data_IF_936996322852
#
_entry.id   IF_936996322852
#
_cell.length_a   1.000
_cell.length_b   1.000
_cell.length_c   1.000
_cell.angle_alpha   90.00
_cell.angle_beta   90.00
_cell.angle_gamma   90.00
#
_symmetry.space_group_name_H-M   'P 1'
#
loop_
_entity.id
_entity.type
_entity.pdbx_description
1 polymer ?
#
# COMPACT_ATOMS: atom_id res chain seq x y z
N UNK A 1 16.59 22.68 19.47
CA UNK A 1 16.71 20.71 19.89
C UNK A 1 15.93 20.09 19.22
N UNK A 2 15.53 19.77 17.93
CA UNK A 2 14.71 18.80 17.42
C UNK A 2 14.71 17.55 17.88
N UNK A 3 13.45 17.35 18.62
CA UNK A 3 12.72 15.78 18.96
C UNK A 3 12.38 15.28 17.85
N UNK A 4 13.63 14.13 17.12
CA UNK A 4 12.75 12.95 16.31
C UNK A 4 12.09 12.22 16.98
N UNK A 5 10.92 12.47 16.34
CA UNK A 5 10.11 11.59 16.57
C UNK A 5 10.29 10.04 16.32
N UNK A 6 10.56 8.95 16.98
CA UNK A 6 11.03 7.40 16.64
C UNK A 6 9.66 7.02 15.95
N UNK A 7 9.68 6.48 14.86
CA UNK A 7 8.08 5.69 14.34
C UNK A 7 8.79 4.68 14.57
N UNK A 8 8.07 3.53 15.64
CA UNK A 8 8.28 1.85 15.42
C UNK A 8 6.81 1.18 14.74
N UNK A 9 7.28 0.49 13.45
CA UNK A 9 6.43 -0.32 12.67
C UNK A 9 6.35 -1.76 14.26
N UNK A 10 4.86 -2.06 14.33
CA UNK A 10 4.67 -3.18 15.14
C UNK A 10 4.42 -4.17 13.66
N UNK A 11 5.15 -5.01 13.48
CA UNK A 11 5.47 -6.48 12.99
C UNK A 11 4.77 -7.62 13.70
N UNK A 12 3.59 -8.14 13.73
CA UNK A 12 2.29 -9.25 14.57
C UNK A 12 2.98 -10.38 13.45
N UNK A 13 3.28 -11.32 14.23
CA UNK A 13 3.49 -12.24 13.23
C UNK A 13 2.61 -13.33 14.50
N UNK A 14 1.24 -13.64 13.98
CA UNK A 14 0.68 -14.85 14.15
C UNK A 14 1.08 -16.49 14.20
N UNK A 15 1.49 -16.86 15.28
CA UNK A 15 1.82 -18.93 15.28
C UNK A 15 0.27 -18.97 15.60
N UNK A 16 -0.46 -20.12 15.05
CA UNK A 16 -1.80 -20.63 15.29
C UNK A 16 -1.57 -21.74 15.37
N UNK A 17 -2.20 -22.16 16.76
CA UNK A 17 -2.46 -22.94 17.44
C UNK A 17 -3.66 -23.49 17.26
N UNK A 18 -4.05 -24.98 16.49
CA UNK A 18 -5.18 -25.54 16.45
C UNK A 18 -5.74 -26.33 18.01
N UNK A 19 -6.70 -25.69 18.14
CA UNK A 19 -7.82 -26.97 19.23
C UNK A 19 -8.76 -27.39 18.41
N UNK A 20 -8.79 -28.81 18.59
CA UNK A 20 -9.77 -29.46 18.39
C UNK A 20 -10.79 -29.42 19.31
N UNK A 21 -12.10 -29.39 19.01
CA UNK A 21 -12.92 -29.68 20.04
C UNK A 21 -14.22 -30.73 19.68
N UNK A 22 -14.21 -31.52 21.22
CA UNK A 22 -15.38 -32.42 21.16
C UNK A 22 -16.67 -32.57 21.66
N UNK A 23 -17.54 -32.81 20.91
CA UNK A 23 -18.67 -32.50 20.65
C UNK A 23 -19.40 -33.12 22.18
N UNK A 24 -19.94 -32.82 22.88
CA UNK A 24 -21.04 -32.87 23.96
C UNK A 24 -22.16 -32.26 24.33
N UNK A 25 -23.84 -32.39 24.31
CA UNK A 25 -24.89 -32.40 24.29
C UNK A 25 -25.39 -31.68 25.16
N UNK A 26 -26.37 -30.51 26.27
CA UNK A 26 -27.15 -30.89 26.93
C UNK A 26 -27.13 -28.82 27.10
N UNK A 27 -28.52 -28.86 25.98
CA UNK A 27 -29.38 -27.49 26.56
C UNK A 27 -29.48 -26.50 27.96
N UNK A 28 -28.74 -25.76 28.77
CA UNK A 28 -29.09 -24.95 29.84
C UNK A 28 -28.57 -23.05 29.39
N UNK A 29 -30.30 -22.52 29.25
CA UNK A 29 -29.96 -21.25 28.74
C UNK A 29 -28.95 -20.44 30.10
N UNK A 30 -28.04 -20.27 30.02
CA UNK A 30 -26.71 -19.40 30.05
C UNK A 30 -26.60 -18.14 29.38
N UNK A 31 -26.79 -17.29 29.39
CA UNK A 31 -26.44 -15.36 28.68
C UNK A 31 -24.93 -15.96 28.81
N UNK A 32 -24.57 -16.72 27.14
CA UNK A 32 -23.10 -16.85 27.05
C UNK A 32 -22.20 -15.73 27.16
N UNK A 33 -21.40 -15.43 28.24
CA UNK A 33 -20.40 -14.39 28.63
C UNK A 33 -19.89 -14.14 27.14
N UNK A 34 -19.73 -13.97 25.96
CA UNK A 34 -18.63 -14.20 25.05
C UNK A 34 -17.28 -13.68 25.74
N UNK A 35 -16.30 -15.44 25.49
CA UNK A 35 -15.10 -14.82 26.43
C UNK A 35 -14.26 -14.92 25.11
N UNK A 36 -13.87 -13.19 25.34
CA UNK A 36 -13.26 -13.04 25.00
C UNK A 36 -12.01 -13.47 24.71
N UNK A 37 -11.36 -14.22 23.97
CA UNK A 37 -10.40 -14.52 23.37
C UNK A 37 -8.79 -13.50 23.44
N UNK A 38 -8.49 -13.63 24.74
CA UNK A 38 -7.73 -12.34 24.83
C UNK A 38 -6.21 -13.23 24.03
N UNK A 39 -5.84 -12.55 23.11
CA UNK A 39 -5.26 -13.42 22.16
C UNK A 39 -3.76 -11.92 22.66
N UNK A 40 -2.62 -12.69 23.48
CA UNK A 40 -1.76 -11.49 23.89
C UNK A 40 -0.65 -11.49 22.96
N UNK A 41 -0.39 -10.46 22.17
CA UNK A 41 0.33 -10.32 21.31
C UNK A 41 2.00 -9.76 21.79
N UNK A 42 2.69 -9.95 21.94
CA UNK A 42 4.08 -10.08 22.12
C UNK A 42 4.86 -9.27 21.34
N UNK A 43 5.38 -7.96 21.31
CA UNK A 43 6.53 -7.65 20.25
C UNK A 43 7.46 -7.22 20.98
N UNK A 44 8.68 -7.88 19.78
CA UNK A 44 10.08 -8.13 20.07
C UNK A 44 10.69 -6.80 18.76
N UNK A 45 11.78 -6.37 19.66
CA UNK A 45 12.87 -5.33 18.88
C UNK A 45 13.42 -6.25 17.97
N UNK A 46 13.25 -6.34 16.34
CA UNK A 46 13.98 -6.79 15.65
C UNK A 46 14.91 -6.13 15.23
N UNK A 47 14.59 -4.85 14.50
CA UNK A 47 15.37 -3.83 14.09
C UNK A 47 15.21 -2.57 14.34
N UNK A 48 16.43 -1.55 14.67
CA UNK A 48 16.12 0.25 14.66
C UNK A 48 16.41 0.55 13.29
N UNK A 49 15.30 0.75 12.53
CA UNK A 49 15.42 1.57 11.54
C UNK A 49 14.78 3.08 11.48
N UNK A 50 15.62 3.99 10.82
CA UNK A 50 15.31 5.56 11.00
C UNK A 50 13.76 5.82 9.79
N UNK A 51 12.96 6.41 10.20
CA UNK A 51 11.74 6.79 9.77
C UNK A 51 11.61 5.16 8.54
N UNK A 52 11.17 4.16 8.95
CA UNK A 52 10.50 2.72 8.28
C UNK A 52 9.69 3.22 7.71
N UNK A 53 9.42 2.79 6.24
CA UNK A 53 8.15 3.18 5.35
C UNK A 53 7.40 2.29 4.68
N UNK A 54 7.96 1.28 4.67
CA UNK A 54 7.39 -0.35 3.94
C UNK A 54 8.50 -1.36 4.27
N UNK A 55 8.10 -2.25 4.15
CA UNK A 55 8.60 -3.92 4.02
C UNK A 55 7.83 -4.71 3.54
N UNK A 56 8.98 -5.65 2.65
CA UNK A 56 8.17 -6.43 1.66
C UNK A 56 9.21 -7.88 1.91
N UNK A 57 8.56 -9.22 1.80
CA UNK A 57 9.36 -10.03 2.00
C UNK A 57 9.77 -10.60 0.70
N UNK A 58 11.24 -11.35 0.01
CA UNK A 58 11.24 -11.48 -1.10
C UNK A 58 11.43 -13.29 -1.98
N UNK A 59 10.57 -13.58 -2.70
CA UNK A 59 10.46 -14.89 -2.88
C UNK A 59 11.75 -15.29 -2.91
N UNK A 60 11.82 -16.57 -2.31
CA UNK A 60 13.37 -17.59 -2.26
C UNK A 60 14.21 -17.37 -1.33
N UNK A 61 13.72 -16.18 -0.66
CA UNK A 61 14.85 -16.53 0.62
C UNK A 61 14.00 -17.26 1.87
N UNK A 62 14.89 -17.34 2.72
CA UNK A 62 14.04 -17.84 4.14
C UNK A 62 13.27 -17.18 4.72
N UNK A 63 11.95 -17.24 5.39
CA UNK A 63 10.81 -16.42 6.36
C UNK A 63 11.49 -15.42 7.00
N UNK A 64 12.72 -15.52 7.65
CA UNK A 64 13.42 -14.83 8.68
C UNK A 64 14.09 -13.48 7.78
N UNK A 65 13.50 -13.34 6.63
CA UNK A 65 14.51 -12.42 6.34
C UNK A 65 13.18 -11.26 5.05
N UNK A 66 13.39 -10.17 6.17
CA UNK A 66 12.32 -9.17 5.69
C UNK A 66 13.80 -8.05 5.10
N UNK A 67 12.61 -7.11 4.22
CA UNK A 67 13.51 -6.11 3.53
C UNK A 67 12.64 -4.93 3.75
N UNK A 68 13.47 -3.93 4.58
CA UNK A 68 12.64 -2.58 5.21
C UNK A 68 12.96 -0.89 4.39
N UNK A 69 12.01 -0.28 3.86
CA UNK A 69 12.44 0.45 3.21
C UNK A 69 12.17 1.66 3.99
N UNK A 70 13.30 3.06 4.06
CA UNK A 70 13.18 4.12 5.04
C UNK A 70 12.97 5.29 4.25
N UNK A 71 12.26 6.21 4.64
CA UNK A 71 11.94 7.74 4.32
C UNK A 71 13.01 8.03 3.04
N UNK A 72 14.27 8.08 3.94
CA UNK A 72 14.99 8.20 3.80
C UNK A 72 15.98 7.96 2.24
N UNK A 73 15.50 7.02 1.75
CA UNK A 73 16.00 6.33 0.25
C UNK A 73 16.67 5.31 0.80
N UNK A 74 16.86 4.52 1.79
CA UNK A 74 17.52 2.86 2.10
C UNK A 74 16.82 1.87 2.11
N UNK A 75 17.41 1.04 1.82
CA UNK A 75 16.49 0.00 1.91
C UNK A 75 17.59 -1.56 2.74
N UNK A 76 16.58 -2.03 4.02
CA UNK A 76 17.93 -2.68 4.52
C UNK A 76 17.07 -4.12 4.38
N UNK A 77 18.27 -4.82 4.57
CA UNK A 77 17.98 -6.54 4.75
C UNK A 77 18.15 -6.44 6.18
N UNK A 78 17.18 -7.25 7.00
CA UNK A 78 16.68 -7.33 7.69
C UNK A 78 16.52 -9.34 8.74
N UNK A 79 17.43 -9.51 9.17
CA UNK A 79 17.06 -11.32 9.15
C UNK A 79 16.82 -11.36 10.95
N UNK A 80 15.46 -11.86 10.86
CA UNK A 80 14.63 -11.79 12.15
C UNK A 80 15.14 -12.63 12.98
N UNK A 81 15.90 -13.62 12.61
CA UNK A 81 16.67 -14.59 13.69
C UNK A 81 17.84 -14.21 14.48
N UNK A 82 18.48 -13.35 13.63
CA UNK A 82 20.25 -13.33 14.15
C UNK A 82 19.69 -11.31 14.92
N UNK A 83 18.95 -10.48 14.53
CA UNK A 83 18.81 -9.31 14.52
C UNK A 83 19.81 -8.46 13.92
N UNK A 84 20.77 -9.29 12.51
CA UNK A 84 21.13 -8.46 11.70
C UNK A 84 20.42 -7.66 11.12
N UNK A 85 21.11 -6.68 10.54
CA UNK A 85 21.10 -5.88 10.05
C UNK A 85 21.84 -5.44 8.93
N UNK A 86 21.99 -5.38 7.25
CA UNK A 86 22.59 -5.29 6.33
C UNK A 86 21.71 -4.10 5.45
N UNK A 87 22.88 -3.16 4.87
CA UNK A 87 22.19 -2.47 3.62
C UNK A 87 22.11 -3.07 2.52
N UNK A 88 21.36 -3.07 1.88
CA UNK A 88 20.35 -3.69 0.91
C UNK A 88 20.70 -2.95 -0.99
N UNK A 89 19.59 -1.80 -0.44
CA UNK A 89 19.61 -0.92 -1.79
C UNK A 89 19.76 0.92 -1.11
N UNK A 90 19.95 1.64 -1.93
CA UNK A 90 20.41 3.05 -1.56
C UNK A 90 19.85 3.81 -2.98
N UNK A 91 17.94 4.47 -2.80
CA UNK A 91 18.05 5.86 -3.54
C UNK A 91 17.54 6.90 -2.74
N UNK A 92 18.73 7.06 -1.93
CA UNK A 92 19.41 9.16 -1.26
C UNK A 92 19.64 9.98 -1.87
N UNK A 93 20.04 9.42 -3.34
CA UNK A 93 20.33 10.46 -4.39
C UNK A 93 19.57 11.06 -5.25
N UNK A 94 18.15 10.18 -5.17
CA UNK A 94 17.39 10.42 -5.89
C UNK A 94 15.71 10.76 -4.95
N UNK A 95 15.97 11.01 -3.86
CA UNK A 95 14.57 11.14 -3.22
C UNK A 95 14.73 12.11 -2.31
N UNK A 96 14.00 13.11 -1.63
CA UNK A 96 13.77 13.67 -0.40
C UNK A 96 13.47 12.84 0.32
N UNK A 97 13.84 13.17 1.53
CA UNK A 97 13.15 12.36 2.90
C UNK A 97 12.15 13.22 3.93
N UNK A 98 11.70 14.05 3.06
CA UNK A 98 10.81 15.19 3.98
C UNK A 98 9.31 15.19 3.97
N UNK A 99 8.41 15.64 5.12
CA UNK A 99 7.39 15.37 4.93
C UNK A 99 6.43 14.11 4.54
N UNK A 100 5.70 13.90 3.70
CA UNK A 100 5.29 13.09 3.06
C UNK A 100 6.23 11.78 1.76
N UNK A 101 7.16 13.16 1.40
CA UNK A 101 8.05 12.57 0.33
C UNK A 101 9.02 11.69 0.95
N UNK A 102 9.78 10.91 0.08
CA UNK A 102 10.60 9.45 0.43
C UNK A 102 10.54 8.21 -0.55
N UNK A 103 11.24 7.63 -0.27
CA UNK A 103 10.78 6.33 -0.22
C UNK A 103 10.18 5.51 0.49
N UNK A 104 8.95 5.33 -0.23
CA UNK A 104 7.65 5.01 0.68
C UNK A 104 7.20 3.66 0.13
N UNK A 105 7.15 2.91 -1.14
CA UNK A 105 6.92 1.05 -0.52
C UNK A 105 8.04 0.77 -1.67
N UNK A 106 8.10 -0.41 -1.19
CA UNK A 106 8.58 -1.62 -1.94
C UNK A 106 8.09 -2.88 -2.05
N UNK A 107 8.09 -3.69 -2.82
CA UNK A 107 8.09 -4.88 -3.47
C UNK A 107 8.60 -5.86 -4.06
N UNK A 108 8.64 -7.06 -4.23
CA UNK A 108 9.82 -8.28 -5.32
C UNK A 108 8.65 -8.82 -6.37
N UNK A 109 9.15 -8.70 -7.61
CA UNK A 109 8.60 -9.79 -8.27
C UNK A 109 8.27 -10.95 -7.86
N UNK A 110 7.30 -12.06 -8.48
CA UNK A 110 7.25 -13.01 -8.48
C UNK A 110 8.19 -14.22 -8.18
N UNK A 111 9.36 -14.63 -9.18
CA UNK A 111 10.40 -14.91 -8.69
C UNK A 111 11.49 -14.17 -8.00
N UNK A 112 11.42 -12.87 -7.51
CA UNK A 112 12.54 -12.53 -6.56
C UNK A 112 13.26 -11.76 -7.46
N UNK A 113 13.39 -12.01 -8.96
CA UNK A 113 14.60 -11.16 -9.33
C UNK A 113 14.64 -9.75 -9.97
N UNK A 114 13.80 -9.32 -9.46
CA UNK A 114 13.37 -7.66 -9.46
C UNK A 114 13.06 -6.94 -7.85
N UNK A 115 13.54 -6.03 -7.86
CA UNK A 115 13.32 -5.29 -7.04
C UNK A 115 11.60 -3.82 -7.43
N UNK A 116 10.53 -4.13 -7.08
CA UNK A 116 10.01 -2.76 -7.34
C UNK A 116 10.32 -2.02 -6.08
N UNK A 117 10.05 -0.43 -6.51
CA UNK A 117 10.40 0.98 -5.59
C UNK A 117 9.63 1.83 -6.11
N UNK A 118 9.06 2.45 -4.87
CA UNK A 118 7.92 3.38 -5.13
C UNK A 118 9.02 4.62 -4.23
N UNK A 119 8.72 5.86 -4.64
CA UNK A 119 9.85 6.95 -4.28
C UNK A 119 9.47 8.21 -4.93
N UNK A 120 9.18 9.36 -4.22
CA UNK A 120 9.16 10.90 -4.93
C UNK A 120 10.46 11.61 -5.13
N UNK A 121 10.81 11.78 -6.17
CA UNK A 121 12.31 12.25 -6.77
C UNK A 121 12.37 13.02 -6.42
N UNK A 122 13.54 14.12 -6.35
CA UNK A 122 13.78 15.38 -6.33
C UNK A 122 12.93 16.44 -6.22
N UNK A 123 12.26 16.40 -7.36
CA UNK A 123 11.63 17.57 -7.55
C UNK A 123 10.11 17.47 -7.19
N UNK A 124 9.73 15.83 -6.81
CA UNK A 124 8.71 15.76 -5.59
C UNK A 124 7.38 14.86 -6.49
N UNK A 125 7.95 14.40 -7.83
CA UNK A 125 7.20 13.45 -8.77
C UNK A 125 7.06 12.12 -7.97
N UNK A 126 6.02 11.62 -8.34
CA UNK A 126 5.85 9.80 -8.67
C UNK A 126 7.01 9.30 -9.37
N UNK A 127 7.66 8.18 -8.96
CA UNK A 127 8.73 7.40 -9.57
C UNK A 127 8.49 5.80 -9.49
N UNK A 128 7.48 4.70 -9.96
CA UNK A 128 7.66 3.49 -9.62
C UNK A 128 8.53 3.23 -10.67
N UNK A 129 9.40 2.48 -10.05
CA UNK A 129 10.96 1.85 -11.27
C UNK A 129 10.55 0.27 -10.58
N UNK A 130 11.71 -0.77 -11.56
CA UNK A 130 11.91 -2.01 -11.39
C UNK A 130 13.82 -1.99 -11.39
N UNK A 131 14.12 -2.75 -10.41
CA UNK A 131 15.65 -2.70 -10.39
C UNK A 131 16.00 -4.07 -10.31
N UNK A 132 16.85 -4.74 -11.31
CA UNK A 132 17.29 -6.46 -11.54
C UNK A 132 18.12 -7.05 -10.16
N UNK A 133 17.33 -7.94 -9.89
CA UNK A 133 18.68 -8.50 -8.58
C UNK A 133 19.36 -9.92 -9.18
N UNK A 134 21.05 -9.53 -9.08
CA UNK A 134 21.44 -10.37 -9.55
C UNK A 134 22.46 -11.18 -8.43
N UNK A 135 22.29 -12.69 -8.06
CA UNK A 135 23.37 -13.28 -7.32
C UNK A 135 22.50 -12.28 -5.57
N UNK A 136 21.41 -12.22 -5.59
CA UNK A 136 21.35 -11.51 -4.63
C UNK A 136 21.38 -9.90 -3.92
N UNK A 137 21.75 -9.04 -5.02
CA UNK A 137 22.27 -8.19 -5.01
C UNK A 137 21.52 -7.33 -6.09
N UNK A 138 20.84 -5.99 -5.92
CA UNK A 138 20.07 -5.17 -6.40
C UNK A 138 21.11 -4.27 -7.25
N UNK A 139 20.79 -4.39 -8.57
CA UNK A 139 21.69 -3.61 -9.65
C UNK A 139 21.11 -2.35 -9.89
N UNK A 140 21.43 -0.89 -9.32
CA UNK A 140 20.72 -0.03 -9.89
C UNK A 140 21.18 0.60 -10.84
N UNK A 141 22.19 0.48 -11.66
CA UNK A 141 22.29 0.37 -13.21
C UNK A 141 21.61 -0.22 -13.80
N UNK A 142 20.57 -1.46 -13.58
CA UNK A 142 19.64 -1.46 -14.24
C UNK A 142 17.93 -0.71 -14.04
N UNK A 143 18.42 0.24 -13.47
CA UNK A 143 16.52 0.73 -13.06
C UNK A 143 16.31 1.29 -14.86
N UNK A 144 15.00 1.16 -13.92
CA UNK A 144 14.08 1.21 -15.48
C UNK A 144 12.41 1.59 -14.88
N UNK A 145 12.53 2.67 -14.99
CA UNK A 145 10.74 3.30 -14.91
C UNK A 145 9.78 2.76 -15.35
N UNK A 146 9.07 2.37 -14.62
CA UNK A 146 7.78 1.76 -14.76
C UNK A 146 6.63 2.46 -14.77
N UNK A 147 6.54 3.47 -13.88
CA UNK A 147 5.45 4.30 -14.00
C UNK A 147 6.16 6.32 -13.45
N UNK A 148 5.50 6.95 -14.05
CA UNK A 148 5.95 8.74 -13.71
C UNK A 148 4.81 9.52 -13.62
N UNK A 149 4.51 9.36 -12.84
CA UNK A 149 3.21 10.58 -11.96
C UNK A 149 3.57 12.10 -11.30
N UNK A 150 3.48 13.40 -12.62
CA UNK A 150 3.71 14.60 -11.66
C UNK A 150 2.93 14.87 -10.52
N UNK A 151 3.05 15.37 -9.10
CA UNK A 151 2.57 15.24 -8.12
C UNK A 151 2.19 16.90 -7.94
N UNK A 152 1.33 17.22 -7.81
CA UNK A 152 0.78 18.55 -7.61
C UNK A 152 1.09 19.47 -6.37
N UNK A 153 1.23 18.64 -5.19
CA UNK A 153 1.35 19.06 -3.89
C UNK A 153 2.47 18.17 -3.45
N UNK A 154 2.95 18.26 -1.90
CA UNK A 154 4.27 17.68 -1.16
C UNK A 154 3.68 16.59 -0.40
N UNK A 155 2.21 16.21 -0.42
CA UNK A 155 1.73 15.48 0.29
C UNK A 155 0.68 14.41 -0.72
N UNK A 156 0.42 13.42 0.11
CA UNK A 156 -1.12 12.56 -0.35
C UNK A 156 -0.03 11.67 -1.52
N UNK A 157 1.22 11.16 -1.23
CA UNK A 157 1.90 10.62 -2.65
C UNK A 157 1.94 9.13 -2.61
N UNK A 158 0.69 8.44 -1.59
CA UNK A 158 0.67 7.07 -1.48
C UNK A 158 1.77 6.49 -1.24
N UNK A 159 1.97 5.26 -1.37
CA UNK A 159 3.46 4.25 -1.32
C UNK A 159 2.99 3.09 -1.67
N UNK A 160 1.90 2.36 -0.97
CA UNK A 160 1.99 1.12 -1.18
C UNK A 160 2.56 0.69 -2.74
N UNK A 161 2.99 -0.77 -2.46
CA UNK A 161 2.95 -1.70 -4.09
C UNK A 161 2.56 -2.84 -3.47
N UNK A 162 1.85 -3.75 -3.97
CA UNK A 162 1.56 -5.30 -3.93
C UNK A 162 1.66 -6.07 -5.00
N UNK A 163 2.42 -7.15 -5.51
CA UNK A 163 2.10 -7.95 -6.30
C UNK A 163 1.25 -8.79 -6.39
N UNK A 164 0.44 -8.54 -7.21
CA UNK A 164 -0.61 -9.95 -6.60
C UNK A 164 -0.31 -11.75 -7.25
N UNK A 165 -0.97 -12.40 -7.14
CA UNK A 165 -0.61 -14.10 -7.53
C UNK A 165 -0.36 -14.41 -9.36
N UNK A 166 -1.02 -13.19 -9.35
CA UNK A 166 -1.23 -13.62 -11.62
C UNK A 166 0.06 -12.58 -11.83
N UNK A 167 1.30 -11.65 -11.05
CA UNK A 167 1.92 -11.04 -11.14
C UNK A 167 1.80 -9.43 -11.59
N UNK A 168 0.81 -9.11 -10.93
CA UNK A 168 0.26 -7.97 -11.51
C UNK A 168 0.94 -7.18 -10.02
N UNK A 169 1.54 -5.22 -10.50
CA UNK A 169 1.69 -4.64 -9.58
C UNK A 169 0.73 -3.86 -9.27
N UNK A 170 0.05 -3.84 -7.97
CA UNK A 170 -0.73 -2.66 -7.55
C UNK A 170 0.18 -1.56 -6.64
N UNK A 171 -0.52 -0.25 -7.07
CA UNK A 171 -0.27 0.65 -6.81
C UNK A 171 -1.03 2.11 -6.43
N UNK A 172 -0.74 2.08 -5.22
CA UNK A 172 -1.92 2.96 -4.61
C UNK A 172 -1.09 4.11 -4.57
N UNK A 173 -1.95 5.37 -5.06
CA UNK A 173 -1.47 7.12 -5.69
C UNK A 173 -2.50 7.62 -4.66
N UNK A 174 -2.28 8.36 -3.91
CA UNK A 174 -3.20 9.95 -3.57
C UNK A 174 -3.52 10.74 -4.50
N UNK A 175 -4.46 11.87 -4.09
CA UNK A 175 -5.41 12.57 -4.93
C UNK A 175 -4.07 13.62 -5.48
N UNK A 176 -3.16 13.09 -4.52
CA UNK A 176 -1.77 14.27 -4.97
C UNK A 176 -1.59 15.83 -4.10
N UNK A 177 -2.65 15.68 -3.09
CA UNK A 177 -2.38 16.75 -2.18
C UNK A 177 -3.26 17.97 -2.06
N UNK A 178 -2.77 18.80 -1.30
CA UNK A 178 -4.10 19.67 -0.61
C UNK A 178 -5.00 19.90 0.03
N UNK A 179 -5.99 20.24 0.48
CA UNK A 179 -7.01 20.35 1.51
C UNK A 179 -8.60 20.35 -0.17
N UNK A 180 -9.06 19.19 0.80
CA UNK A 180 -10.19 18.58 -0.55
C UNK A 180 -10.32 18.54 -2.20
N UNK A 181 -9.01 17.77 -2.54
CA UNK A 181 -8.94 17.43 -3.46
C UNK A 181 -9.29 19.11 -4.83
N UNK A 182 -8.39 19.98 -4.70
CA UNK A 182 -8.75 21.07 -5.60
C UNK A 182 -8.46 20.96 -7.15
N UNK A 183 -7.83 19.73 -7.33
CA UNK A 183 -7.72 19.05 -8.70
C UNK A 183 -8.70 18.25 -9.30
N UNK A 184 -9.96 17.85 -8.65
CA UNK A 184 -10.87 16.88 -8.61
C UNK A 184 -9.90 15.54 -9.11
N UNK A 185 -8.98 14.86 -8.58
CA UNK A 185 -8.03 14.08 -9.28
C UNK A 185 -8.87 12.71 -8.49
N UNK A 186 -9.30 12.50 -7.27
CA UNK A 186 -10.48 11.39 -6.88
C UNK A 186 -11.66 10.81 -7.90
N UNK A 187 -11.85 11.54 -8.55
CA UNK A 187 -13.25 11.76 -9.61
C UNK A 187 -12.75 11.82 -10.85
N UNK A 188 -11.54 12.64 -11.22
CA UNK A 188 -11.48 12.46 -12.87
C UNK A 188 -10.06 11.35 -13.07
N UNK A 189 -11.15 10.62 -14.17
CA UNK A 189 -11.24 9.02 -14.63
C UNK A 189 -9.94 8.89 -15.50
N UNK A 190 -9.75 10.44 -15.86
CA UNK A 190 -8.42 10.18 -16.78
C UNK A 190 -6.76 10.63 -15.66
N UNK A 191 -6.88 10.82 -14.63
CA UNK A 191 -6.09 11.05 -13.77
C UNK A 191 -5.50 9.62 -13.22
N UNK A 192 -4.34 9.45 -13.00
CA UNK A 192 -4.04 8.02 -11.90
C UNK A 192 -3.61 8.76 -10.42
N UNK A 193 -3.88 10.18 -10.14
CA UNK A 193 -4.13 10.25 -9.12
C UNK A 193 -5.26 9.77 -8.03
N UNK A 194 -5.41 9.71 -6.66
CA UNK A 194 -6.56 9.15 -5.82
C UNK A 194 -6.90 7.79 -6.49
N UNK A 195 -6.14 7.25 -6.96
CA UNK A 195 -6.66 5.46 -7.46
C UNK A 195 -6.06 4.67 -6.84
N UNK A 196 -5.87 3.46 -6.93
CA UNK A 196 -5.05 2.11 -6.96
C UNK A 196 -5.15 2.06 -8.77
N UNK A 197 -3.68 1.59 -9.00
CA UNK A 197 -3.89 1.10 -10.29
C UNK A 197 -2.96 -0.44 -10.17
N UNK A 198 -3.47 -1.27 -10.99
CA UNK A 198 -2.77 -2.53 -11.43
C UNK A 198 -2.21 -2.84 -13.03
N UNK A 199 -1.06 -2.79 -13.16
CA UNK A 199 -0.06 -2.88 -14.44
C UNK A 199 0.70 -4.28 -14.52
N UNK A 200 0.64 -4.85 -15.32
CA UNK A 200 1.80 -5.94 -15.69
C UNK A 200 2.93 -5.47 -16.15
N UNK A 201 4.30 -5.24 -15.09
CA UNK A 201 6.04 -4.94 -15.34
C UNK A 201 6.09 -5.66 -16.67
N UNK A 202 7.10 -5.37 -17.48
CA UNK A 202 7.23 -6.34 -18.18
C UNK A 202 9.10 -6.90 -18.38
N UNK A 203 9.65 -7.49 -18.81
CA UNK A 203 10.45 -7.82 -18.74
C UNK A 203 11.98 -6.48 -18.82
N UNK A 204 13.15 -6.39 -19.01
CA UNK A 204 14.05 -5.61 -19.21
C UNK A 204 13.94 -5.89 -21.32
N UNK A 205 14.40 -4.94 -21.43
CA UNK A 205 14.63 -4.77 -23.18
C UNK A 205 13.29 -4.61 -23.95
N UNK A 206 12.40 -4.90 -23.18
CA UNK A 206 10.64 -4.65 -23.99
C UNK A 206 10.51 -3.45 -24.17
N UNK A 207 9.61 -3.54 -24.98
CA UNK A 207 9.07 -1.93 -25.95
C UNK A 207 8.62 -0.92 -25.26
N UNK A 208 7.52 -1.54 -23.97
CA UNK A 208 6.86 -0.98 -22.87
C UNK A 208 7.28 -1.34 -21.39
N UNK A 209 7.10 -0.11 -20.75
CA UNK A 209 7.65 -0.60 -19.40
C UNK A 209 6.68 -1.93 -18.49
N UNK A 210 5.76 -1.70 -18.89
CA UNK A 210 4.47 -2.53 -18.37
C UNK A 210 3.45 -2.62 -19.66
N UNK A 211 2.58 -3.89 -19.13
CA UNK A 211 1.21 -3.97 -20.34
C UNK A 211 -0.17 -3.44 -18.84
N UNK A 212 -1.10 -3.07 -19.60
CA UNK A 212 -2.24 -3.57 -18.70
C UNK A 212 -2.83 -4.53 -18.87
N UNK A 213 -3.32 -5.41 -17.90
CA UNK A 213 -3.95 -6.51 -17.74
C UNK A 213 -5.00 -6.21 -18.32
N UNK A 214 -5.53 -7.49 -19.08
CA UNK A 214 -6.75 -7.23 -20.48
C UNK A 214 -7.91 -7.57 -19.24
N UNK A 215 -7.59 -8.37 -17.93
CA UNK A 215 -9.12 -8.02 -16.67
C UNK A 215 -9.38 -7.12 -15.81
N UNK A 216 -8.62 -5.74 -16.27
CA UNK A 216 -8.88 -4.42 -15.63
C UNK A 216 -10.36 -4.20 -15.96
N UNK A 217 -10.56 -3.19 -15.66
CA UNK A 217 -12.01 -3.04 -15.34
C UNK A 217 -12.57 -1.63 -16.52
N UNK A 218 -11.64 -0.90 -16.87
CA UNK A 218 -11.01 -0.38 -17.72
C UNK A 218 -10.35 -0.32 -18.78
N UNK A 219 -9.47 -1.51 -19.13
CA UNK A 219 -8.15 -1.69 -20.44
C UNK A 219 -8.87 -1.72 -21.45
N UNK A 220 -10.28 -1.14 -21.84
CA UNK A 220 -10.64 -0.99 -23.32
C UNK A 220 -11.73 0.03 -23.41
N UNK A 221 -10.85 1.03 -22.56
CA UNK A 221 -11.86 2.38 -21.90
C UNK A 221 -11.15 3.35 -23.00
N UNK A 222 -11.76 4.21 -23.78
CA UNK A 222 -11.09 5.54 -24.40
C UNK A 222 -11.02 6.34 -23.59
N UNK A 223 -12.17 6.91 -21.75
CA UNK A 223 -11.93 7.73 -21.49
C UNK A 223 -11.71 7.65 -19.87
N UNK A 224 -11.37 6.42 -19.28
CA UNK A 224 -10.96 6.33 -18.31
C UNK A 224 -9.20 5.42 -18.56
N UNK A 225 -8.68 6.18 -17.63
CA UNK A 225 -7.16 5.09 -17.80
C UNK A 225 -7.04 3.91 -17.38
N UNK A 226 -6.37 3.10 -18.33
CA UNK A 226 -6.73 1.57 -18.80
C UNK A 226 -6.09 1.22 -17.39
N UNK A 227 -5.08 1.48 -16.36
CA UNK A 227 -3.90 1.18 -15.56
C UNK A 227 -5.38 1.63 -13.99
N UNK A 228 -6.06 2.15 -14.47
CA UNK A 228 -7.20 2.29 -12.68
C UNK A 228 -7.57 0.88 -12.42
N UNK A 229 -7.39 0.32 -11.56
CA UNK A 229 -8.37 -1.07 -10.28
C UNK A 229 -9.37 -0.49 -9.96
N UNK A 230 -8.96 1.13 -9.11
CA UNK A 230 -10.00 1.45 -8.10
C UNK A 230 -9.69 3.13 -8.48
N UNK A 231 -10.88 3.54 -7.92
CA UNK A 231 -11.07 5.07 -8.28
C UNK A 231 -11.62 6.02 -6.64
N UNK A 232 -11.61 7.20 -6.53
CA UNK A 232 -12.18 7.89 -5.67
C UNK A 232 -11.67 7.49 -3.94
N UNK A 233 -10.43 7.34 -4.46
CA UNK A 233 -9.06 7.52 -2.79
C UNK A 233 -8.95 8.77 -3.00
N UNK A 234 -8.60 9.26 -1.51
CA UNK A 234 -7.84 10.44 -1.03
C UNK A 234 -6.28 10.34 -0.80
N UNK A 235 -5.64 9.30 -0.17
CA UNK A 235 -4.84 8.85 0.03
C UNK A 235 -4.14 7.03 0.49
N UNK A 236 -4.74 6.41 -0.49
CA UNK A 236 -4.77 5.10 0.21
C UNK A 236 -3.37 4.46 0.59
N UNK A 237 -2.82 4.83 1.74
CA UNK A 237 -1.51 4.66 2.20
C UNK A 237 -0.99 2.93 2.18
N UNK A 238 -2.08 2.41 2.36
CA UNK A 238 -1.15 0.49 2.46
C UNK A 238 -3.01 0.35 2.76
N UNK A 239 -2.59 -1.16 1.59
CA UNK A 239 -3.61 -1.93 1.07
C UNK A 239 -3.01 -3.15 1.41
N UNK A 240 -3.90 -4.57 1.50
CA UNK A 240 -3.47 -5.91 1.30
C UNK A 240 -5.07 -6.35 0.40
N UNK A 241 -4.53 -7.65 0.18
CA UNK A 241 -5.21 -8.53 -0.65
C UNK A 241 -5.67 -9.99 0.43
N UNK A 242 -6.88 -10.23 0.88
CA UNK A 242 -6.70 -11.40 1.43
C UNK A 242 -6.46 -12.74 0.77
N UNK A 243 -5.73 -13.58 0.76
CA UNK A 243 -4.93 -14.55 0.01
C UNK A 243 -6.20 -15.61 -0.04
N UNK A 244 -6.76 -15.74 1.09
CA UNK A 244 -8.00 -16.92 0.49
C UNK A 244 -9.48 -16.55 0.43
N UNK A 245 -9.86 -14.93 0.20
CA UNK A 245 -10.62 -14.58 -0.36
C UNK A 245 -10.82 -14.22 -1.58
N UNK A 246 -9.52 -13.23 -1.76
CA UNK A 246 -9.09 -12.67 -3.02
C UNK A 246 -9.78 -10.83 -2.80
N UNK A 247 -10.50 -10.35 -1.35
CA UNK A 247 -10.69 -9.39 -1.32
C UNK A 247 -9.41 -8.39 -1.01
N UNK A 248 -9.92 -6.68 -1.54
CA UNK A 248 -9.42 -6.14 -1.31
C UNK A 248 -9.41 -5.54 -0.20
N UNK A 249 -8.73 -5.25 0.92
CA UNK A 249 -8.23 -4.19 2.20
C UNK A 249 -7.65 -3.02 1.87
N UNK A 250 -8.60 -1.74 1.97
CA UNK A 250 -7.64 -0.55 1.73
C UNK A 250 -8.37 0.40 2.56
N UNK A 251 -6.74 0.76 3.74
CA UNK A 251 -7.21 1.89 4.37
C UNK A 251 -6.56 3.34 3.26
N UNK A 252 -7.56 3.91 3.76
CA UNK A 252 -7.68 5.63 3.27
C UNK A 252 -7.71 6.25 4.26
N UNK A 253 -6.87 7.53 3.73
CA UNK A 253 -6.76 8.44 4.77
C UNK A 253 -7.88 9.55 4.77
N UNK A 254 -8.39 10.01 5.29
CA UNK A 254 -9.50 11.03 5.44
C UNK A 254 -8.81 12.52 5.52
N UNK A 255 -9.78 13.44 5.29
CA UNK A 255 -9.39 15.21 5.41
C UNK A 255 -9.42 15.35 6.78
N UNK A 256 -10.60 15.53 7.13
CA UNK A 256 -10.97 16.47 8.31
C UNK A 256 -11.85 15.50 9.36
N UNK A 257 -12.76 14.89 9.02
CA UNK A 257 -14.04 14.47 10.09
C UNK A 257 -13.23 12.13 10.16
N UNK A 258 -12.77 11.54 8.94
CA UNK A 258 -12.91 10.66 9.23
C UNK A 258 -11.42 9.77 8.24
N UNK A 259 -11.31 8.59 8.99
CA UNK A 259 -10.38 7.60 8.37
C UNK A 259 -11.24 6.38 8.33
N UNK A 260 -11.19 6.07 7.33
CA UNK A 260 -11.45 4.45 6.50
C UNK A 260 -11.07 3.14 6.47
N UNK A 261 -11.65 2.44 6.55
CA UNK A 261 -11.20 1.02 6.09
C UNK A 261 -12.45 0.40 4.77
N UNK A 262 -11.45 0.24 3.66
CA UNK A 262 -12.78 -0.08 2.59
C UNK A 262 -12.79 -1.15 2.45
N UNK A 263 -13.56 -2.31 2.57
CA UNK A 263 -13.29 -3.63 1.32
C UNK A 263 -14.04 -4.10 0.40
N UNK A 264 -13.29 -4.36 -0.66
CA UNK A 264 -14.28 -5.00 -2.11
C UNK A 264 -13.65 -6.40 -2.47
N UNK A 265 -14.22 -6.63 -3.57
CA UNK A 265 -14.26 -8.13 -3.50
C UNK A 265 -13.43 -7.88 -5.37
N UNK A 266 -12.95 -8.76 -5.70
CA UNK A 266 -12.46 -8.78 -6.67
C UNK A 266 -12.94 -8.65 -8.10
N UNK A 267 -14.49 -9.15 -7.75
CA UNK A 267 -15.49 -8.91 -8.96
C UNK A 267 -16.32 -7.27 -8.65
N UNK A 268 -15.53 -6.52 -8.20
CA UNK A 268 -15.67 -4.76 -7.73
C UNK A 268 -15.12 -4.00 -8.12
N UNK A 269 -13.88 -4.75 -9.03
CA UNK A 269 -12.69 -4.08 -9.71
C UNK A 269 -13.85 -2.99 -10.59
N UNK A 270 -13.03 -1.50 -10.29
CA UNK A 270 -13.61 -0.26 -11.08
C UNK A 270 -14.37 0.41 -9.81
N UNK A 271 -14.40 0.15 -8.64
CA UNK A 271 -15.27 0.42 -7.40
C UNK A 271 -15.06 2.13 -7.28
N UNK A 272 -15.71 2.46 -7.02
CA UNK A 272 -15.41 4.32 -6.87
C UNK A 272 -15.93 4.77 -5.32
N UNK A 273 -14.85 4.93 -4.98
CA UNK A 273 -15.08 5.21 -3.10
C UNK A 273 -15.38 6.71 -3.11
N UNK A 274 -15.50 7.17 -3.22
CA UNK A 274 -16.23 8.23 -4.07
C UNK A 274 -15.36 9.90 -3.29
N UNK A 275 -14.25 9.70 -2.94
CA UNK A 275 -13.66 10.96 -2.76
C UNK A 275 -13.24 11.91 -3.50
N UNK A 276 -14.21 12.99 -3.62
CA UNK A 276 -13.94 14.22 -2.83
C UNK A 276 -15.86 14.35 -2.54
N UNK A 277 -16.65 13.34 -3.01
CA UNK A 277 -17.60 13.81 -2.90
C UNK A 277 -18.13 13.21 -1.57
N UNK A 278 -17.50 12.31 -1.06
CA UNK A 278 -17.64 11.89 0.09
C UNK A 278 -16.33 12.07 1.22
N UNK A 279 -16.28 11.75 2.52
CA UNK A 279 -15.45 11.65 3.37
C UNK A 279 -15.74 10.30 4.19
N UNK A 280 -15.07 9.29 4.54
CA UNK A 280 -16.19 8.16 4.69
C UNK A 280 -18.11 7.91 4.12
N UNK A 281 -18.88 7.75 5.27
CA UNK A 281 -20.09 7.84 4.69
C UNK A 281 -20.84 9.22 4.49
N UNK A 282 -20.09 10.40 4.75
CA UNK A 282 -20.52 11.44 5.02
C UNK A 282 -20.29 12.29 3.76
N UNK A 283 -21.44 13.43 3.27
CA UNK A 283 -21.38 14.20 2.20
C UNK A 283 -20.00 15.01 2.27
N UNK A 284 -19.06 15.34 1.30
CA UNK A 284 -18.19 16.45 1.72
C UNK A 284 -18.10 17.55 0.71
N UNK A 285 -17.65 17.51 -0.77
CA UNK A 285 -17.26 18.95 -1.85
C UNK A 285 -17.36 19.03 -2.86
N UNK A 286 -17.49 17.57 -3.36
CA UNK A 286 -18.24 17.20 -4.72
C UNK A 286 -19.71 17.02 -5.49
N UNK A 287 -19.61 17.19 -6.49
CA UNK A 287 -20.93 16.88 -7.21
C UNK A 287 -20.94 15.50 -7.02
N UNK A 288 -22.45 15.35 -6.98
CA UNK A 288 -22.99 13.50 -6.70
C UNK A 288 -22.92 12.96 -7.98
N UNK A 289 -22.11 11.61 -7.79
CA UNK A 289 -22.17 10.36 -9.05
C UNK A 289 -23.00 9.51 -8.14
N UNK A 290 -23.27 8.22 -9.02
CA UNK A 290 -23.89 7.37 -8.93
C UNK A 290 -22.66 6.36 -8.05
N UNK A 291 -23.42 5.41 -7.74
CA UNK A 291 -22.70 4.26 -7.49
C UNK A 291 -21.57 4.42 -6.41
N UNK A 292 -21.56 4.84 -5.49
CA UNK A 292 -20.27 5.27 -4.75
C UNK A 292 -20.44 3.96 -3.63
N UNK A 293 -18.76 3.38 -3.73
CA UNK A 293 -18.76 2.57 -2.34
C UNK A 293 -18.77 3.20 -1.35
N UNK A 294 -18.90 2.16 -0.21
CA UNK A 294 -18.98 3.02 1.24
C UNK A 294 -18.01 2.30 2.53
N UNK A 295 -17.48 2.61 3.01
CA UNK A 295 -16.12 1.45 3.77
C UNK A 295 -17.41 0.78 4.64
N UNK A 296 -16.20 0.19 5.09
CA UNK A 296 -16.73 -1.20 5.92
C UNK A 296 -16.60 -0.73 6.90
N UNK A 297 -15.52 0.01 7.75
CA UNK A 297 -15.37 0.67 8.73
C UNK A 297 -14.88 2.29 9.06
N UNK A 298 -15.29 3.09 9.51
CA UNK A 298 -14.76 4.43 9.75
C UNK A 298 -14.85 5.06 11.42
N UNK A 299 -14.11 5.75 11.34
CA UNK A 299 -13.52 6.58 12.59
C UNK A 299 -13.22 8.19 12.48
N UNK A 300 -14.06 8.47 13.72
CA UNK A 300 -13.29 10.27 13.79
C UNK A 300 -12.04 10.45 13.94
N UNK A 301 -12.14 10.97 12.46
CA UNK A 301 -10.27 12.08 13.09
C UNK A 301 -9.63 12.72 14.19
N UNK A 302 -9.25 12.28 15.17
CA UNK A 302 -9.08 13.01 16.59
C UNK A 302 -7.49 13.83 16.08
N UNK A 303 -6.83 13.75 15.08
CA UNK A 303 -5.74 14.29 14.81
C UNK A 303 -4.27 13.64 15.13
N UNK A 304 -4.41 12.61 15.13
CA UNK A 304 -3.41 11.67 15.28
C UNK A 304 -3.11 10.16 15.35
N UNK A 305 -4.18 9.53 14.26
CA UNK A 305 -3.76 8.11 14.03
C UNK A 305 -4.84 8.11 12.74
N UNK A 306 -3.97 7.82 11.48
CA UNK A 306 -4.52 7.44 10.71
C UNK A 306 -4.89 6.30 10.16
N UNK A 307 -5.58 5.87 9.18
CA UNK A 307 -6.04 3.99 8.85
C UNK A 307 -4.40 3.67 8.38
N UNK A 308 -3.45 2.83 8.93
CA UNK A 308 -2.31 1.77 8.55
C UNK A 308 -2.81 0.62 8.24
#
# INVERSE_FOLDING_TARGET
MKSSSRYAFILIVCMSFAVTAACGSTQSTNLAQESAISRSVTTELVAAIDAPTAFAIRPGEPSSIIYVASQKGEISRVDLTTNDVSEFASFRNQTTGTGERGLLGIAFSRDGNELYAHFTDLDGNTNIVAVEIRNGVPDLTTTRTLLFVEQPYSNHNGGQLLVDDAGNLLIGLGDGGASGDPLGNGQNPSSLLGKILRITPTPPGSTTPYLVPSDNPFAESDSVAPEIAFLGLRNPWRFSVDPTTGDFWIADVGQDSKEEINRVSRSELGANFGWNIKEGSEPFSGSTVAALTDPVHEWDNLGGSSAI
#
